data_IF_677813508572
#
_entry.id   IF_677813508572
#
_cell.length_a   1.000
_cell.length_b   1.000
_cell.length_c   1.000
_cell.angle_alpha   90.00
_cell.angle_beta   90.00
_cell.angle_gamma   90.00
#
_symmetry.space_group_name_H-M   'P 1'
#
loop_
_entity.id
_entity.type
_entity.pdbx_description
1 polymer ?
#
# COMPACT_ATOMS: atom_id res chain seq x y z
N UNK A 1 19.93 39.92 11.89
CA UNK A 1 19.62 38.37 12.12
C UNK A 1 19.58 38.25 10.60
N UNK A 2 20.55 37.26 10.58
CA UNK A 2 20.29 36.45 8.78
C UNK A 2 19.84 35.35 9.02
N UNK A 3 18.14 34.87 8.01
CA UNK A 3 17.89 33.88 8.40
C UNK A 3 18.88 33.00 7.14
N UNK A 4 19.58 32.08 7.55
CA UNK A 4 19.75 31.02 6.72
C UNK A 4 18.79 29.76 5.88
N UNK A 5 18.65 29.58 4.55
CA UNK A 5 17.57 28.43 4.48
C UNK A 5 18.18 27.34 5.15
N UNK A 6 17.35 25.92 5.65
CA UNK A 6 17.99 24.88 6.22
C UNK A 6 18.51 23.94 4.97
N UNK A 7 19.59 23.57 5.81
CA UNK A 7 20.35 22.73 5.14
C UNK A 7 19.87 21.84 4.25
N UNK A 8 19.58 21.19 3.37
CA UNK A 8 19.35 19.89 2.81
C UNK A 8 20.25 19.03 2.85
N UNK A 9 20.02 18.23 4.03
CA UNK A 9 20.47 16.72 4.30
C UNK A 9 20.33 15.77 3.78
N UNK A 10 21.19 16.10 2.35
CA UNK A 10 21.87 15.07 1.26
C UNK A 10 21.80 13.56 2.04
N UNK A 11 20.20 12.70 1.92
CA UNK A 11 20.65 11.42 2.47
C UNK A 11 21.57 10.51 1.84
N UNK A 12 22.54 10.20 2.00
CA UNK A 12 23.01 9.18 1.34
C UNK A 12 23.06 7.50 1.77
N UNK A 13 22.00 7.11 1.37
CA UNK A 13 21.78 5.84 1.59
C UNK A 13 22.47 4.47 0.87
N UNK A 14 23.05 3.48 1.40
CA UNK A 14 24.05 2.64 0.80
C UNK A 14 23.13 1.86 -0.61
N UNK A 15 23.93 2.30 -1.51
CA UNK A 15 23.79 1.43 -3.11
C UNK A 15 23.87 -0.02 -2.71
N UNK A 16 22.94 -0.41 -3.49
CA UNK A 16 22.81 -2.10 -3.75
C UNK A 16 23.24 -2.27 -5.27
N UNK A 17 24.89 -2.55 -5.77
CA UNK A 17 25.06 -2.63 -7.03
C UNK A 17 25.12 -4.00 -7.15
N UNK A 18 24.15 -4.61 -8.56
CA UNK A 18 24.01 -5.94 -9.30
C UNK A 18 25.36 -5.75 -10.15
N UNK A 19 26.11 -6.14 -9.88
CA UNK A 19 26.90 -6.76 -10.94
C UNK A 19 26.90 -7.65 -11.81
N UNK A 20 26.13 -7.74 -12.81
CA UNK A 20 26.47 -8.52 -14.00
C UNK A 20 27.24 -7.87 -14.97
N UNK A 21 28.07 -8.58 -16.01
CA UNK A 21 29.35 -8.32 -16.39
C UNK A 21 29.28 -7.41 -17.59
N UNK A 22 30.05 -5.94 -16.82
CA UNK A 22 30.42 -4.54 -18.23
C UNK A 22 29.52 -3.60 -18.04
N UNK A 23 28.11 -4.07 -17.91
CA UNK A 23 27.05 -2.69 -17.96
C UNK A 23 26.52 -2.48 -16.17
N UNK A 24 27.33 -1.04 -16.00
CA UNK A 24 26.47 -0.58 -14.22
C UNK A 24 25.58 0.11 -14.94
N UNK A 25 24.40 -0.73 -14.96
CA UNK A 25 23.36 0.04 -14.49
C UNK A 25 22.63 0.82 -13.01
N UNK A 26 22.40 1.94 -13.31
CA UNK A 26 22.38 2.40 -12.47
C UNK A 26 21.02 2.77 -12.08
N UNK A 27 20.43 2.13 -10.96
CA UNK A 27 19.00 2.15 -11.31
C UNK A 27 18.75 3.41 -9.91
N UNK A 28 18.50 4.60 -10.74
CA UNK A 28 18.04 5.79 -9.91
C UNK A 28 16.35 5.72 -9.15
N UNK A 29 16.67 5.24 -7.81
CA UNK A 29 14.98 5.20 -7.27
C UNK A 29 14.92 6.33 -7.23
N UNK A 30 13.38 7.16 -7.27
CA UNK A 30 12.80 8.41 -7.13
C UNK A 30 12.00 7.83 -5.83
N UNK A 31 12.64 8.25 -4.88
CA UNK A 31 12.05 8.54 -3.29
C UNK A 31 11.16 9.93 -3.03
N UNK A 32 9.78 9.52 -2.40
CA UNK A 32 9.40 10.55 -2.18
C UNK A 32 9.05 9.98 -0.46
N UNK A 33 9.30 11.52 0.48
CA UNK A 33 9.85 11.42 1.77
C UNK A 33 8.03 11.47 1.73
N UNK A 34 7.59 10.69 3.10
CA UNK A 34 6.13 11.15 4.03
C UNK A 34 6.76 11.34 5.60
N UNK A 35 6.44 12.05 6.50
CA UNK A 35 7.17 12.19 7.56
C UNK A 35 6.06 12.46 8.61
N UNK A 36 6.01 11.45 9.80
CA UNK A 36 5.05 12.03 10.82
C UNK A 36 5.07 13.46 11.02
N UNK A 37 6.05 14.28 10.98
CA UNK A 37 6.17 15.85 11.78
C UNK A 37 5.50 16.50 11.22
N UNK A 38 3.62 16.42 11.65
CA UNK A 38 2.86 17.47 11.06
C UNK A 38 1.38 16.81 10.54
N UNK A 39 1.68 15.37 10.80
CA UNK A 39 0.31 14.67 10.31
C UNK A 39 -0.57 14.34 11.08
N UNK A 40 -1.24 15.50 11.93
CA UNK A 40 -2.51 15.84 12.30
C UNK A 40 -3.72 15.05 11.61
N UNK A 41 -4.35 13.73 11.38
CA UNK A 41 -5.53 13.43 11.30
C UNK A 41 -5.46 13.00 9.56
N UNK A 42 -5.53 11.49 9.53
CA UNK A 42 -5.56 10.85 8.45
C UNK A 42 -6.92 10.96 7.56
N UNK A 43 -7.84 11.62 8.00
CA UNK A 43 -8.78 12.23 7.26
C UNK A 43 -8.66 12.37 5.48
N UNK A 44 -8.77 11.58 4.50
CA UNK A 44 -8.66 11.97 3.07
C UNK A 44 -7.07 10.89 2.61
N UNK A 45 -7.13 10.19 3.48
CA UNK A 45 -5.62 9.18 2.78
C UNK A 45 -6.80 7.85 2.03
N UNK A 46 -6.50 7.12 0.79
CA UNK A 46 -6.67 5.93 0.61
C UNK A 46 -6.38 4.70 1.68
N UNK A 47 -7.10 4.02 2.24
CA UNK A 47 -6.54 2.87 3.35
C UNK A 47 -7.05 1.54 2.67
N UNK A 48 -6.30 0.45 3.08
CA UNK A 48 -6.88 -1.09 2.85
C UNK A 48 -6.49 -1.17 4.74
N UNK A 49 -7.83 -2.01 4.78
CA UNK A 49 -7.33 -2.82 6.58
C UNK A 49 -7.40 -3.94 6.13
N UNK A 50 -7.05 -4.97 7.12
CA UNK A 50 -7.13 -6.22 6.97
C UNK A 50 -7.49 -6.65 8.66
N UNK A 51 -8.09 -7.61 8.94
CA UNK A 51 -8.66 -8.36 9.96
C UNK A 51 -8.14 -9.77 10.42
N UNK A 52 -8.16 -10.33 11.13
CA UNK A 52 -7.48 -11.74 11.17
C UNK A 52 -8.34 -12.40 10.74
N UNK A 53 -9.54 -12.45 10.68
CA UNK A 53 -11.22 -13.23 10.33
C UNK A 53 -11.06 -12.76 8.42
N UNK A 54 -10.26 -12.49 8.05
CA UNK A 54 -10.24 -12.11 6.20
C UNK A 54 -10.78 -11.15 5.88
N UNK A 55 -11.19 -10.41 6.82
CA UNK A 55 -12.42 -9.54 6.36
C UNK A 55 -11.42 -7.94 5.71
N UNK A 56 -11.31 -7.98 4.38
CA UNK A 56 -10.37 -7.47 3.89
C UNK A 56 -11.26 -5.68 3.13
N UNK A 57 -11.56 -4.68 4.18
CA UNK A 57 -11.99 -2.82 4.00
C UNK A 57 -10.95 -2.16 3.37
N UNK A 58 -11.98 -1.53 2.13
CA UNK A 58 -11.54 -0.21 1.69
C UNK A 58 -12.23 0.99 2.48
N UNK A 59 -11.74 2.02 2.30
CA UNK A 59 -12.59 3.20 2.94
C UNK A 59 -12.98 4.09 1.63
N UNK A 60 -13.90 4.77 2.07
CA UNK A 60 -14.72 5.67 1.07
C UNK A 60 -13.31 6.28 -0.39
N UNK A 61 -12.11 7.32 0.48
CA UNK A 61 -11.35 7.79 -0.51
C UNK A 61 -10.95 6.36 -0.73
N UNK A 62 -10.73 5.23 -1.04
CA UNK A 62 -9.57 4.08 -1.67
C UNK A 62 -10.77 3.81 -2.85
N UNK A 63 -12.20 3.89 -2.17
CA UNK A 63 -13.25 3.64 -3.35
C UNK A 63 -13.50 4.82 -4.78
N UNK A 64 -13.37 5.96 -4.19
CA UNK A 64 -13.21 7.17 -5.16
C UNK A 64 -12.19 7.76 -5.80
N UNK A 65 -10.81 7.41 -5.33
CA UNK A 65 -9.64 7.45 -6.27
C UNK A 65 -9.30 6.78 -6.59
N UNK A 66 -9.79 5.22 -6.26
CA UNK A 66 -9.41 4.06 -7.53
C UNK A 66 -10.27 3.71 -8.50
N UNK A 67 -11.06 4.02 -8.02
CA UNK A 67 -12.56 3.98 -8.73
C UNK A 67 -13.39 2.40 -8.67
N UNK A 68 -12.77 1.81 -7.17
CA UNK A 68 -13.51 0.83 -6.62
C UNK A 68 -15.56 1.17 -7.24
N UNK A 69 -15.86 -0.45 -7.19
CA UNK A 69 -16.90 -0.54 -7.08
C UNK A 69 -17.84 -1.84 -6.62
N UNK A 70 -18.85 -2.05 -6.16
CA UNK A 70 -19.70 -3.21 -5.55
C UNK A 70 -19.42 -4.31 -7.02
N UNK A 71 -19.15 -5.67 -7.30
CA UNK A 71 -19.21 -6.52 -7.40
C UNK A 71 -18.02 -6.49 -8.72
N UNK A 72 -16.65 -5.75 -8.16
CA UNK A 72 -15.75 -5.88 -9.01
C UNK A 72 -14.67 -6.67 -8.27
N UNK A 73 -13.55 -7.28 -8.46
CA UNK A 73 -12.67 -8.71 -8.06
C UNK A 73 -11.56 -8.11 -8.46
N UNK A 74 -10.75 -8.46 -6.89
CA UNK A 74 -9.74 -7.87 -6.74
C UNK A 74 -8.34 -9.15 -6.19
N UNK A 75 -7.45 -8.93 -7.08
CA UNK A 75 -6.27 -10.08 -7.22
C UNK A 75 -4.95 -9.37 -6.00
N UNK A 76 -4.52 -10.16 -5.29
CA UNK A 76 -3.33 -9.61 -4.03
C UNK A 76 -2.51 -10.32 -4.81
N UNK A 77 -1.30 -9.67 -4.74
CA UNK A 77 0.32 -10.29 -5.03
C UNK A 77 1.18 -9.84 -3.47
N UNK A 78 1.73 -10.65 -3.61
CA UNK A 78 3.39 -10.74 -2.68
C UNK A 78 4.00 -10.65 -3.37
N UNK A 79 5.72 -9.83 -3.17
CA UNK A 79 6.43 -9.85 -3.85
C UNK A 79 7.22 -11.13 -2.77
N UNK A 80 8.06 -11.84 -3.51
CA UNK A 80 8.53 -12.97 -2.85
C UNK A 80 9.63 -12.95 -2.56
N UNK A 81 10.68 -11.99 -3.02
CA UNK A 81 11.90 -11.14 -2.66
C UNK A 81 11.93 -10.32 -1.75
N UNK A 82 10.65 -9.53 -1.62
CA UNK A 82 10.30 -8.56 -0.62
C UNK A 82 8.95 -8.90 0.36
N UNK A 83 8.75 -10.29 1.10
CA UNK A 83 7.64 -10.64 1.55
C UNK A 83 6.40 -9.43 2.24
N UNK A 84 7.43 -8.13 2.53
CA UNK A 84 6.54 -7.04 2.83
C UNK A 84 5.74 -6.32 1.97
N UNK A 85 6.30 -5.86 0.92
CA UNK A 85 5.57 -5.71 -0.39
C UNK A 85 4.58 -6.41 -0.77
N UNK A 86 3.36 -5.15 -0.84
CA UNK A 86 2.24 -6.23 -1.30
C UNK A 86 1.55 -4.90 -2.23
N UNK A 87 0.95 -6.06 -3.20
CA UNK A 87 0.27 -5.06 -3.95
C UNK A 87 -1.69 -5.51 -4.33
N UNK A 88 -2.29 -4.64 -5.18
CA UNK A 88 -3.43 -5.56 -5.62
C UNK A 88 -3.76 -4.78 -7.01
N UNK A 89 -4.56 -5.73 -7.53
CA UNK A 89 -5.17 -5.07 -8.97
C UNK A 89 -6.70 -5.65 -8.76
N UNK A 90 -7.36 -4.88 -9.74
CA UNK A 90 -8.90 -5.11 -10.54
C UNK A 90 -8.80 -6.15 -11.54
N UNK A 91 -9.38 -7.35 -11.12
CA UNK A 91 -9.60 -8.38 -11.99
C UNK A 91 -10.99 -8.56 -12.64
N UNK A 92 -10.92 -8.84 -14.35
CA UNK A 92 -12.54 -9.23 -14.95
C UNK A 92 -13.30 -10.61 -14.57
N UNK A 93 -12.25 -11.51 -14.05
CA UNK A 93 -12.89 -12.52 -13.84
C UNK A 93 -12.87 -13.46 -12.79
N UNK A 94 -11.74 -13.01 -11.87
CA UNK A 94 -11.09 -13.66 -10.64
C UNK A 94 -10.71 -12.86 -9.70
N UNK A 95 -10.41 -13.67 -8.49
CA UNK A 95 -10.13 -12.49 -7.27
C UNK A 95 -11.77 -12.38 -6.39
N UNK A 96 -11.05 -11.65 -5.07
CA UNK A 96 -11.91 -11.58 -3.85
C UNK A 96 -13.12 -10.74 -4.53
N UNK A 97 -14.61 -10.83 -4.34
CA UNK A 97 -15.46 -9.61 -4.95
C UNK A 97 -15.86 -9.00 -3.64
N UNK A 98 -15.87 -7.75 -4.11
CA UNK A 98 -16.18 -6.42 -3.21
C UNK A 98 -17.85 -6.17 -3.07
N UNK A 99 -18.09 -6.33 -2.04
CA UNK A 99 -19.45 -5.66 -1.61
C UNK A 99 -19.20 -4.53 -0.53
N UNK A 100 -20.63 -3.53 -0.93
CA UNK A 100 -20.57 -2.77 0.15
C UNK A 100 -20.81 -3.16 1.64
N UNK A 101 -20.02 -2.07 2.53
CA UNK A 101 -20.04 -2.06 4.13
C UNK A 101 -21.42 -1.81 4.34
N UNK A 102 -21.83 -2.85 5.97
CA UNK A 102 -22.99 -2.59 6.41
C UNK A 102 -23.05 -1.10 6.58
N UNK A 103 -22.28 -0.58 7.48
CA UNK A 103 -22.13 0.68 8.11
C UNK A 103 -22.60 2.33 7.15
N UNK A 104 -22.71 1.86 5.58
CA UNK A 104 -23.68 2.64 4.75
C UNK A 104 -22.07 4.12 4.46
N UNK A 105 -20.52 4.29 4.84
CA UNK A 105 -19.55 4.87 5.02
C UNK A 105 -19.60 5.39 3.43
N UNK A 106 -19.89 4.57 2.58
CA UNK A 106 -19.58 4.43 0.90
C UNK A 106 -18.05 3.44 0.83
N UNK A 107 -17.65 2.64 1.86
CA UNK A 107 -16.59 1.72 1.75
C UNK A 107 -16.91 0.21 0.93
N UNK A 108 -15.96 -0.07 0.64
CA UNK A 108 -16.50 -1.13 0.39
C UNK A 108 -15.19 -2.44 0.93
N UNK A 109 -15.73 -3.88 1.11
CA UNK A 109 -14.84 -4.93 1.71
C UNK A 109 -15.21 -6.23 0.75
N UNK A 110 -14.15 -6.90 0.76
CA UNK A 110 -14.60 -8.28 0.34
C UNK A 110 -13.66 -9.02 1.70
N UNK A 111 -13.96 -10.69 1.48
CA UNK A 111 -13.32 -11.60 1.85
C UNK A 111 -12.36 -12.39 1.64
N UNK A 112 -10.97 -12.25 1.96
CA UNK A 112 -9.63 -13.28 2.13
C UNK A 112 -8.98 -13.78 2.72
N UNK A 113 -9.08 -14.94 3.30
CA UNK A 113 -8.97 -15.13 4.85
C UNK A 113 -7.26 -15.44 4.61
N UNK A 114 -7.18 -16.23 3.51
CA UNK A 114 -5.31 -16.64 2.77
C UNK A 114 -4.50 -14.92 2.75
N UNK A 115 -4.91 -14.58 1.95
CA UNK A 115 -4.04 -12.79 1.78
C UNK A 115 -4.22 -12.21 3.44
N UNK A 116 -5.31 -11.85 3.90
CA UNK A 116 -5.22 -11.75 5.36
C UNK A 116 -3.62 -12.16 6.11
N UNK A 117 -3.86 -13.48 5.99
CA UNK A 117 -3.16 -14.22 7.22
C UNK A 117 -1.36 -13.91 6.49
N UNK A 118 -1.58 -14.08 5.05
CA UNK A 118 -0.17 -13.61 4.79
C UNK A 118 0.42 -12.28 5.43
N UNK A 119 -0.32 -11.62 4.94
CA UNK A 119 0.19 -9.99 5.29
C UNK A 119 0.25 -9.71 6.65
N UNK A 120 -0.79 -10.50 7.49
CA UNK A 120 -0.04 -10.42 9.34
C UNK A 120 1.45 -11.54 9.14
N UNK A 121 1.72 -12.35 8.73
CA UNK A 121 2.77 -12.86 8.70
C UNK A 121 3.37 -12.43 8.22
N UNK A 122 3.79 -11.89 7.10
CA UNK A 122 4.95 -10.74 7.09
C UNK A 122 5.22 -9.23 7.35
N UNK A 123 4.16 -8.82 8.04
CA UNK A 123 4.47 -7.87 8.49
C UNK A 123 4.27 -7.69 10.01
N UNK A 124 4.51 -9.38 10.38
CA UNK A 124 4.53 -9.16 11.88
C UNK A 124 3.24 -8.88 12.87
N UNK A 125 2.35 -8.39 12.27
CA UNK A 125 1.28 -7.89 12.84
C UNK A 125 -0.38 -8.88 13.75
N UNK A 126 -0.48 -8.65 14.37
CA UNK A 126 -1.55 -9.50 15.04
C UNK A 126 -2.98 -9.57 14.93
N UNK A 127 -3.51 -8.39 14.88
CA UNK A 127 -5.52 -8.35 14.81
C UNK A 127 -5.64 -7.71 13.77
N UNK A 128 -5.86 -5.91 13.84
CA UNK A 128 -6.10 -5.77 13.08
C UNK A 128 -5.21 -4.60 12.45
N UNK A 129 -4.45 -4.52 10.94
CA UNK A 129 -3.66 -3.87 10.26
C UNK A 129 -4.76 -2.51 9.38
N UNK A 130 -4.06 -1.35 9.15
CA UNK A 130 -4.71 -0.77 8.16
C UNK A 130 -2.96 -0.18 7.48
N UNK A 131 -3.34 0.05 6.10
CA UNK A 131 -2.17 0.39 5.33
C UNK A 131 -2.82 1.75 4.03
N UNK A 132 -1.95 2.36 4.34
CA UNK A 132 -2.12 3.19 2.76
C UNK A 132 -2.44 2.24 1.42
N UNK A 133 -2.67 2.94 0.48
CA UNK A 133 -3.04 1.93 -0.81
C UNK A 133 -2.26 3.75 -1.82
N UNK A 134 -1.08 3.27 -2.90
CA UNK A 134 -0.92 4.22 -3.70
C UNK A 134 -2.25 4.21 -4.69
N UNK A 135 -2.65 5.01 -4.98
CA UNK A 135 -3.94 5.35 -5.89
C UNK A 135 -3.91 5.53 -7.31
N UNK A 136 -2.55 5.59 -7.24
CA UNK A 136 -1.82 5.35 -9.18
C UNK A 136 -1.40 4.04 -9.03
N UNK A 137 -1.51 3.39 -10.48
CA UNK A 137 -1.57 1.72 -10.42
C UNK A 137 0.35 2.15 -11.02
N UNK A 138 1.24 1.13 -10.84
CA UNK A 138 2.15 0.84 -11.47
C UNK A 138 2.09 -0.38 -12.57
N UNK A 139 1.98 -0.52 -13.71
CA UNK A 139 1.89 -1.63 -14.43
C UNK A 139 0.55 -2.28 -14.01
N UNK A 140 -0.75 -2.02 -13.92
CA UNK A 140 -1.86 -2.00 -13.44
C UNK A 140 -1.93 -2.57 -11.75
N UNK A 141 -0.97 -2.12 -11.31
CA UNK A 141 -1.15 -2.83 -9.32
C UNK A 141 -0.74 -1.67 -8.80
N UNK A 142 -1.78 -1.66 -7.52
CA UNK A 142 -1.61 -0.64 -6.71
C UNK A 142 -0.87 -0.70 -5.77
N UNK A 143 -0.09 -0.49 -5.23
CA UNK A 143 0.71 -0.69 -3.85
C UNK A 143 0.29 -0.39 -2.44
N UNK A 144 0.19 -1.52 -1.62
CA UNK A 144 0.10 -1.19 0.07
C UNK A 144 1.14 -0.91 0.38
N UNK A 145 1.42 0.07 0.71
CA UNK A 145 2.66 0.68 1.71
C UNK A 145 2.66 -0.28 3.56
N UNK A 146 3.03 -0.97 3.55
CA UNK A 146 3.15 -1.79 4.49
C UNK A 146 4.25 -1.15 5.42
N UNK A 147 5.35 -0.57 5.10
CA UNK A 147 6.52 0.26 6.22
C UNK A 147 5.87 0.92 7.15
N UNK A 148 4.68 1.80 6.80
CA UNK A 148 3.94 2.76 7.95
C UNK A 148 2.81 2.17 7.92
N UNK A 149 2.83 1.40 9.22
CA UNK A 149 1.11 0.83 9.88
C UNK A 149 0.56 2.54 10.53
N UNK A 150 -0.33 2.52 9.70
CA UNK A 150 -1.03 3.77 10.44
C UNK A 150 -2.53 3.57 10.92
#
# INVERSE_FOLDING_TARGET
>A
MINLPPKNHDISLKRKTINRRNDSIQINMKLKEFSTTGIKSLKGIATITFTKSGCISFNRKAVETIGLKTGDKLIFFQDEENPKDWYMKISEDKGAELRATTSGNGGLVCNFAVVAQNVFTSTGTSSRVKFQILTHPDNDMYAIITKNEI
#
